data_IF_096811222555
#
_entry.id   IF_096811222555
#
_cell.length_a   1.000
_cell.length_b   1.000
_cell.length_c   1.000
_cell.angle_alpha   90.00
_cell.angle_beta   90.00
_cell.angle_gamma   90.00
#
_symmetry.space_group_name_H-M   'P 1'
#
loop_
_entity.id
_entity.type
_entity.pdbx_description
1 polymer ?
#
# COMPACT_ATOMS: atom_id res chain seq x y z
N UNK A 1 26.09 -18.24 -7.88
CA UNK A 1 25.11 -19.67 -9.03
C UNK A 1 24.51 -18.51 -9.97
N UNK A 2 24.83 -18.87 -11.43
CA UNK A 2 24.54 -17.95 -12.25
C UNK A 2 23.06 -18.20 -12.62
N UNK A 3 21.81 -17.63 -12.96
CA UNK A 3 20.54 -18.05 -13.51
C UNK A 3 20.57 -16.67 -14.50
N UNK A 4 19.44 -17.50 -15.82
CA UNK A 4 18.79 -16.82 -16.74
C UNK A 4 17.97 -15.41 -16.51
N UNK A 5 17.25 -15.25 -15.30
CA UNK A 5 16.36 -14.69 -15.15
C UNK A 5 16.00 -14.51 -13.78
N UNK A 6 14.90 -13.41 -13.07
CA UNK A 6 14.36 -12.95 -11.79
C UNK A 6 13.08 -12.38 -11.87
N UNK A 7 12.64 -13.62 -11.10
CA UNK A 7 11.29 -13.34 -10.60
C UNK A 7 10.89 -12.90 -9.49
N UNK A 8 10.35 -11.32 -9.35
CA UNK A 8 10.34 -10.54 -8.17
C UNK A 8 8.89 -11.13 -7.94
N UNK A 9 9.44 -11.81 -6.22
CA UNK A 9 7.73 -12.12 -5.95
C UNK A 9 7.12 -11.44 -4.92
N UNK A 10 7.63 -10.33 -4.71
CA UNK A 10 7.22 -9.43 -2.94
C UNK A 10 6.85 -8.58 -4.22
N UNK A 11 5.73 -7.74 -2.65
CA UNK A 11 4.62 -6.63 -3.44
C UNK A 11 5.70 -5.76 -3.54
N UNK A 12 6.76 -5.40 -2.39
CA UNK A 12 7.81 -4.25 -2.36
C UNK A 12 8.04 -4.53 -4.36
N UNK A 13 8.43 -3.09 -4.39
CA UNK A 13 9.39 -2.71 -5.86
C UNK A 13 10.90 -2.88 -5.62
N UNK A 14 11.50 -3.98 -5.86
CA UNK A 14 12.58 -4.47 -5.79
C UNK A 14 13.27 -3.66 -6.45
N UNK A 15 13.56 -3.58 -7.75
CA UNK A 15 13.72 -2.40 -9.16
C UNK A 15 14.08 -1.03 -8.43
N UNK A 16 13.16 -0.31 -7.34
CA UNK A 16 13.91 0.89 -7.15
C UNK A 16 14.56 0.76 -5.98
N UNK A 17 15.56 -0.47 -5.80
CA UNK A 17 16.15 -0.38 -4.64
C UNK A 17 17.41 -1.20 -5.03
N UNK A 18 17.71 -2.04 -5.99
CA UNK A 18 18.54 -3.10 -6.49
C UNK A 18 18.74 -2.97 -7.71
N UNK A 19 19.71 -3.17 -8.32
CA UNK A 19 20.08 -3.35 -10.27
C UNK A 19 20.27 -4.68 -9.94
N UNK A 20 19.54 -5.33 -11.37
CA UNK A 20 19.68 -6.87 -11.66
C UNK A 20 20.36 -6.58 -13.13
N UNK A 21 21.51 -7.42 -13.33
CA UNK A 21 21.85 -7.38 -14.74
C UNK A 21 21.12 -8.60 -15.35
N UNK A 22 20.28 -9.49 -15.17
CA UNK A 22 19.40 -10.17 -15.61
C UNK A 22 18.24 -9.67 -15.89
N UNK A 23 17.42 -10.34 -17.08
CA UNK A 23 16.20 -10.33 -17.59
C UNK A 23 15.46 -10.39 -16.07
N UNK A 24 14.59 -9.38 -15.79
CA UNK A 24 13.81 -9.74 -14.71
C UNK A 24 12.27 -9.24 -15.03
N UNK A 25 11.31 -10.15 -14.06
CA UNK A 25 10.02 -9.64 -14.11
C UNK A 25 9.34 -9.36 -12.42
N UNK A 26 8.59 -8.73 -12.76
CA UNK A 26 7.42 -8.60 -11.08
C UNK A 26 6.11 -8.80 -11.56
N UNK A 27 6.09 -9.51 -10.24
CA UNK A 27 4.15 -9.69 -9.93
C UNK A 27 3.62 -9.08 -9.27
N UNK A 28 2.86 -8.74 -10.08
CA UNK A 28 1.84 -7.87 -9.82
C UNK A 28 0.65 -8.49 -8.76
N UNK A 29 0.89 -8.09 -7.75
CA UNK A 29 -0.53 -8.63 -6.49
C UNK A 29 -1.56 -7.81 -6.13
N UNK A 30 -2.76 -8.28 -6.10
CA UNK A 30 -4.17 -7.45 -5.92
C UNK A 30 -4.46 -8.03 -4.74
N UNK A 31 -4.40 -6.71 -3.42
CA UNK A 31 -5.45 -6.89 -2.16
C UNK A 31 -7.03 -7.38 -2.86
N UNK A 32 -7.14 -8.68 -2.01
CA UNK A 32 -8.60 -8.70 -2.23
C UNK A 32 -9.30 -8.60 -0.61
N UNK A 33 -10.21 -8.60 -0.25
CA UNK A 33 -10.69 -8.57 1.17
C UNK A 33 -11.53 -9.57 1.44
N UNK A 34 -11.91 -10.40 2.24
CA UNK A 34 -12.52 -11.42 2.43
C UNK A 34 -13.36 -11.27 3.76
N UNK A 35 -14.84 -11.25 3.47
CA UNK A 35 -15.41 -10.80 4.37
C UNK A 35 -16.09 -9.39 4.82
N UNK A 36 -16.45 -9.27 6.05
CA UNK A 36 -16.73 -7.84 6.27
C UNK A 36 -16.60 -7.49 7.53
N UNK A 37 -15.91 -6.27 8.80
CA UNK A 37 -15.89 -5.05 7.38
C UNK A 37 -14.68 -4.96 6.91
N UNK A 38 -15.11 -4.43 5.76
CA UNK A 38 -13.07 -4.34 4.92
C UNK A 38 -12.41 -2.78 4.94
N UNK A 39 -11.50 -2.80 4.77
CA UNK A 39 -10.26 -1.74 5.55
C UNK A 39 -11.13 -0.33 5.45
N UNK A 40 -11.52 -0.07 3.77
CA UNK A 40 -12.28 0.97 3.88
C UNK A 40 -13.23 1.14 4.75
N UNK A 41 -14.12 0.57 4.92
CA UNK A 41 -14.57 0.84 6.20
C UNK A 41 -14.80 1.10 7.41
N UNK A 42 -13.85 0.67 7.60
CA UNK A 42 -12.71 1.16 9.21
C UNK A 42 -12.53 2.66 8.88
N UNK A 43 -11.53 2.79 7.80
CA UNK A 43 -10.70 3.94 7.40
C UNK A 43 -11.92 4.76 7.70
N UNK A 44 -13.13 4.76 7.12
CA UNK A 44 -14.38 5.64 6.90
C UNK A 44 -15.06 6.09 8.29
N UNK A 45 -15.28 4.92 9.01
CA UNK A 45 -15.66 5.14 10.41
C UNK A 45 -14.78 6.42 11.20
N UNK A 46 -13.41 5.83 11.43
CA UNK A 46 -12.05 6.10 11.90
C UNK A 46 -11.88 7.36 11.36
N UNK A 47 -12.56 8.39 10.52
CA UNK A 47 -12.15 9.57 9.54
C UNK A 47 -13.18 10.52 10.07
N UNK A 48 -14.49 9.43 10.09
CA UNK A 48 -16.05 10.62 10.47
C UNK A 48 -15.62 10.40 12.17
N UNK A 49 -15.50 9.93 12.87
CA UNK A 49 -15.02 9.72 14.63
C UNK A 49 -14.24 11.11 14.76
N UNK A 50 -13.15 11.43 13.89
CA UNK A 50 -12.36 12.28 13.96
C UNK A 50 -12.32 13.73 13.32
N UNK A 51 -13.13 13.65 12.81
CA UNK A 51 -13.68 15.16 12.07
C UNK A 51 -14.84 15.35 12.72
N UNK A 52 -15.55 14.33 13.91
CA UNK A 52 -16.64 15.30 14.73
C UNK A 52 -15.75 15.68 16.29
N UNK A 53 -14.52 15.22 16.65
CA UNK A 53 -13.79 15.75 16.86
C UNK A 53 -12.91 16.59 16.98
N UNK A 54 -12.90 16.90 16.00
CA UNK A 54 -12.19 18.36 15.71
C UNK A 54 -12.84 19.56 16.12
N UNK A 55 -12.31 20.49 17.33
CA UNK A 55 -12.91 21.62 17.58
C UNK A 55 -12.36 22.35 16.85
N UNK A 56 -13.17 23.64 16.21
CA UNK A 56 -13.38 24.25 14.72
C UNK A 56 -12.00 25.13 15.62
N UNK A 57 -10.82 24.85 14.39
CA UNK A 57 -9.65 25.89 14.37
C UNK A 57 -10.16 27.15 14.39
N UNK A 58 -10.19 28.12 15.58
CA UNK A 58 -11.00 29.64 15.43
C UNK A 58 -9.76 30.17 14.50
N UNK A 59 -10.48 30.68 13.05
CA UNK A 59 -9.68 31.39 12.20
C UNK A 59 -9.56 32.74 12.91
N UNK A 60 -8.12 32.98 13.31
CA UNK A 60 -7.39 33.66 14.03
C UNK A 60 -6.94 34.63 12.69
N UNK A 61 -6.82 35.85 12.41
CA UNK A 61 -6.16 36.69 11.94
C UNK A 61 -6.10 36.14 9.89
#
# INVERSE_FOLDING_TARGET
MPCDAVVIGTPADLTRLLTFDTPTARVRYRLQEIGTPVLADLIGEWLARRTRQQPKRTASR
#
